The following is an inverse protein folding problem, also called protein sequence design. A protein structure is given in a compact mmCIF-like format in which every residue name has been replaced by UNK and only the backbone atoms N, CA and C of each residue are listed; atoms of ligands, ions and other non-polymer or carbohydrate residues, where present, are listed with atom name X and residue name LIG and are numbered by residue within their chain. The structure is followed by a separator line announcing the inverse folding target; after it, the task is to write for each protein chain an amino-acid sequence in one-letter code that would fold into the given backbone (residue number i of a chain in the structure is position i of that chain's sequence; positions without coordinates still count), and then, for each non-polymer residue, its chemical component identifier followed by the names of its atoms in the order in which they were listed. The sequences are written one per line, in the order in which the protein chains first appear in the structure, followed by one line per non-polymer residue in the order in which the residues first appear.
data_IF_308556135812
#
_entry.id   IF_308556135812
#
_cell.length_a   1.000
_cell.length_b   1.000
_cell.length_c   1.000
_cell.angle_alpha   90.00
_cell.angle_beta   90.00
_cell.angle_gamma   90.00
#
_symmetry.space_group_name_H-M   'P 1'
#
loop_
_entity.id
_entity.type
_entity.pdbx_description
1 polymer ?
#
# COMPACT_ATOMS: atom_id res chain seq x y z
N UNK A 1 14.91 -4.86 22.92
CA UNK A 1 13.61 -5.10 22.14
C UNK A 1 14.11 -4.55 20.70
N UNK A 2 14.43 -5.91 20.01
CA UNK A 2 14.44 -5.28 18.11
C UNK A 2 13.38 -4.75 17.93
N UNK A 3 12.87 -3.60 17.17
CA UNK A 3 12.01 -2.74 16.45
C UNK A 3 12.18 -3.11 15.44
N UNK A 4 12.25 -4.87 15.16
CA UNK A 4 11.92 -5.70 14.14
C UNK A 4 11.01 -6.53 13.45
N UNK A 5 10.39 -6.28 14.48
CA UNK A 5 8.47 -7.16 14.60
C UNK A 5 7.91 -6.37 14.32
N UNK A 6 7.78 -4.95 14.43
CA UNK A 6 6.41 -4.21 14.47
C UNK A 6 6.41 -4.31 13.32
N UNK A 7 5.12 -4.96 12.71
CA UNK A 7 4.32 -5.03 11.27
C UNK A 7 2.88 -4.39 11.49
N UNK A 8 2.84 -3.66 10.29
CA UNK A 8 1.68 -3.22 9.77
C UNK A 8 1.05 -3.86 8.85
N UNK A 9 0.71 -4.74 8.30
CA UNK A 9 0.84 -5.46 7.29
C UNK A 9 -0.33 -4.83 5.87
N UNK A 10 -1.68 -4.50 6.32
CA UNK A 10 -3.00 -4.34 5.85
C UNK A 10 -3.51 -3.31 5.98
N UNK A 11 -4.63 -2.30 5.76
CA UNK A 11 -5.57 -1.42 5.90
C UNK A 11 -6.28 -1.15 6.87
N UNK A 12 -6.12 -2.05 8.55
CA UNK A 12 -6.73 -2.00 9.07
C UNK A 12 -5.44 -2.96 10.97
N UNK A 13 -4.62 -2.89 10.13
CA UNK A 13 -3.05 -3.95 10.87
C UNK A 13 -3.44 -5.26 11.14
N UNK A 14 -4.78 -5.71 11.30
CA UNK A 14 -4.71 -7.16 11.33
C UNK A 14 -6.10 -7.66 10.74
N UNK A 15 -6.32 -8.88 10.53
CA UNK A 15 -7.80 -9.13 9.49
C UNK A 15 -8.97 -8.86 9.98
N UNK A 16 -9.28 -8.23 11.63
CA UNK A 16 -10.54 -7.77 12.43
C UNK A 16 -10.58 -6.48 12.08
N UNK A 17 -9.68 -5.77 11.18
CA UNK A 17 -10.07 -3.95 10.72
C UNK A 17 -9.81 -3.28 12.14
N UNK A 18 -8.88 -3.88 13.06
CA UNK A 18 -9.33 -2.97 14.25
C UNK A 18 -8.33 -1.76 14.38
N UNK A 19 -7.45 -1.73 13.52
CA UNK A 19 -6.42 -0.30 13.44
C UNK A 19 -6.33 -0.39 14.91
N UNK A 20 -5.40 -0.67 15.75
CA UNK A 20 -5.15 -0.99 17.00
C UNK A 20 -4.04 -1.81 17.06
N UNK A 21 -2.87 -1.13 17.25
CA UNK A 21 -1.21 -1.29 17.61
C UNK A 21 -1.07 -1.99 18.99
N UNK A 22 -1.38 -3.35 19.20
CA UNK A 22 -1.72 -4.15 20.22
C UNK A 22 -0.32 -4.23 21.04
N UNK A 23 0.95 -4.06 20.41
CA UNK A 23 2.45 -3.93 20.52
C UNK A 23 2.73 -2.75 21.10
N UNK A 24 1.80 -1.34 20.93
CA UNK A 24 2.77 -0.05 21.58
C UNK A 24 2.76 -0.16 22.74
N UNK A 25 4.09 -0.11 23.10
CA UNK A 25 3.84 0.45 24.99
C UNK A 25 4.90 1.37 25.20
N UNK A 26 5.38 1.99 24.25
CA UNK A 26 6.43 3.21 24.70
C UNK A 26 5.31 4.86 24.61
N UNK A 27 4.35 5.00 23.45
CA UNK A 27 3.63 6.12 23.93
C UNK A 27 2.26 6.17 24.59
N UNK A 28 2.45 6.71 25.50
CA UNK A 28 0.67 6.73 26.47
C UNK A 28 0.91 8.44 26.43
N UNK A 29 -0.32 8.51 27.30
CA UNK A 29 -0.91 9.76 27.36
C UNK A 29 0.34 11.08 28.10
N UNK A 30 1.33 10.46 29.05
CA UNK A 30 2.37 10.82 29.52
C UNK A 30 3.45 11.20 28.80
N UNK A 31 3.47 10.67 27.83
CA UNK A 31 5.09 10.26 27.36
C UNK A 31 4.94 10.81 25.80
N UNK A 32 3.52 10.73 25.34
CA UNK A 32 3.38 11.78 23.82
C UNK A 32 3.85 13.14 23.71
N UNK A 33 3.71 13.72 24.74
CA UNK A 33 4.39 15.08 24.72
C UNK A 33 5.61 15.60 24.21
N UNK A 34 6.40 14.22 24.05
CA UNK A 34 8.12 13.96 23.89
C UNK A 34 8.12 13.49 22.74
N UNK A 35 6.87 13.29 21.55
CA UNK A 35 7.44 13.02 20.57
C UNK A 35 8.12 14.22 19.89
N UNK A 36 9.14 13.31 18.80
CA UNK A 36 9.58 14.85 18.22
C UNK A 36 9.54 13.51 16.59
N UNK A 37 9.43 14.75 15.72
CA UNK A 37 9.82 14.08 14.15
C UNK A 37 11.12 13.18 13.80
N UNK A 38 10.89 12.36 13.77
CA UNK A 38 12.04 11.07 13.56
C UNK A 38 13.12 11.84 12.08
N UNK A 39 12.00 11.32 10.61
CA UNK A 39 12.15 12.26 10.00
C UNK A 39 10.96 12.54 8.65
N UNK A 40 10.94 12.96 7.65
CA UNK A 40 10.33 13.33 6.90
C UNK A 40 10.79 12.72 5.35
N UNK A 41 9.61 12.52 4.51
CA UNK A 41 10.05 12.21 3.09
C UNK A 41 9.02 13.12 2.12
N UNK A 42 9.61 13.59 1.24
CA UNK A 42 8.76 14.07 0.03
C UNK A 42 7.96 13.37 -1.10
N UNK A 43 7.00 13.32 -1.42
CA UNK A 43 6.66 11.98 -2.60
C UNK A 43 5.96 13.23 -3.51
N UNK A 44 6.17 14.26 -3.18
CA UNK A 44 5.97 14.84 -4.98
C UNK A 44 4.21 15.38 -4.99
N UNK A 45 3.41 14.56 -4.59
CA UNK A 45 1.69 14.11 -3.98
C UNK A 45 0.90 13.89 -3.14
N UNK A 46 -0.18 14.21 -3.00
CA UNK A 46 -0.90 13.49 -1.98
C UNK A 46 -0.53 11.90 -1.75
N UNK A 47 -0.63 11.78 -0.34
CA UNK A 47 -1.03 10.16 -0.37
C UNK A 47 -2.55 10.30 0.47
N UNK A 48 -3.20 8.92 0.06
CA UNK A 48 -4.62 9.09 0.88
C UNK A 48 -4.55 7.44 1.36
N UNK A 49 -3.65 6.46 0.81
CA UNK A 49 -3.51 5.13 1.50
C UNK A 49 -3.16 5.53 2.38
N UNK A 50 -3.08 4.63 3.30
CA UNK A 50 -2.66 4.46 4.60
C UNK A 50 -1.23 3.19 4.28
N UNK A 51 -0.20 3.78 4.60
CA UNK A 51 0.79 3.14 4.65
C UNK A 51 1.00 1.69 5.25
N UNK A 52 1.52 0.54 4.66
CA UNK A 52 1.96 -0.69 4.94
C UNK A 52 3.30 -0.90 5.49
N UNK A 53 3.74 -1.33 6.69
CA UNK A 53 4.89 -1.50 7.20
C UNK A 53 5.20 -2.89 7.76
N UNK A 54 6.69 -3.12 6.82
CA UNK A 54 6.93 -4.60 7.64
C UNK A 54 8.73 -4.54 7.25
N UNK A 55 8.97 -5.56 7.47
CA UNK A 55 10.59 -6.13 8.10
C UNK A 55 11.71 -4.37 8.13
N UNK A 56 11.14 -3.20 8.72
CA UNK A 56 11.37 -2.00 9.00
C UNK A 56 11.63 -1.13 7.46
N UNK A 57 10.50 -1.47 6.83
CA UNK A 57 9.85 -1.00 5.39
C UNK A 57 8.65 -0.41 5.41
N UNK A 58 8.87 0.53 4.88
CA UNK A 58 7.08 1.50 4.65
C UNK A 58 7.18 1.70 3.21
N UNK A 59 5.95 1.24 3.43
CA UNK A 59 5.24 1.12 1.72
C UNK A 59 4.25 1.89 1.42
N UNK A 60 4.34 2.80 0.37
CA UNK A 60 2.82 3.64 0.25
C UNK A 60 2.65 3.97 -1.61
N UNK A 61 1.42 4.11 -1.86
CA UNK A 61 1.54 5.01 -3.53
C UNK A 61 1.31 6.10 -3.09
N UNK A 62 1.61 7.09 -4.13
CA UNK A 62 1.31 8.13 -4.37
C UNK A 62 0.56 8.90 -5.40
N UNK A 63 -0.71 9.84 -5.28
CA UNK A 63 -1.20 10.53 -6.69
C UNK A 63 0.04 11.06 -7.96
N UNK A 64 1.09 10.76 -7.51
CA UNK A 64 1.86 11.36 -8.58
C UNK A 64 2.28 10.17 -9.98
N UNK A 65 1.55 8.94 -9.62
CA UNK A 65 1.32 7.36 -10.32
C UNK A 65 2.71 6.43 -9.40
N UNK A 66 3.49 6.73 -8.49
CA UNK A 66 4.84 6.14 -8.29
C UNK A 66 4.58 4.93 -6.57
N UNK A 67 4.71 4.42 -6.79
CA UNK A 67 4.24 3.74 -5.16
C UNK A 67 6.35 3.26 -5.06
N UNK A 68 6.36 3.58 -3.49
CA UNK A 68 7.47 3.76 -2.95
C UNK A 68 7.46 3.07 -1.94
N UNK A 69 8.90 2.39 -1.92
CA UNK A 69 9.60 2.02 -0.21
C UNK A 69 10.47 2.39 -0.07
N UNK A 70 10.19 2.65 1.33
CA UNK A 70 11.52 3.73 2.32
C UNK A 70 11.43 2.95 3.17
N UNK A 71 13.08 3.51 3.94
CA UNK A 71 13.49 2.72 5.01
C UNK A 71 12.59 3.26 6.54
N UNK A 72 12.06 2.42 6.88
CA UNK A 72 11.32 3.22 8.41
C UNK A 72 12.12 3.60 9.22
N UNK A 73 13.17 3.87 9.59
CA UNK A 73 14.40 4.02 10.75
C UNK A 73 14.77 5.89 10.25
N UNK A 74 14.81 6.35 8.89
CA UNK A 74 15.36 6.95 8.41
C UNK A 74 14.96 7.79 7.06
N UNK A 75 13.63 6.89 6.92
CA UNK A 75 12.97 7.80 5.26
C UNK A 75 13.65 7.43 4.45
N UNK A 76 14.96 7.01 4.27
CA UNK A 76 15.81 7.17 2.99
C UNK A 76 14.83 5.66 1.59
N UNK A 77 14.98 6.64 0.82
CA UNK A 77 14.39 5.89 -0.46
C UNK A 77 15.12 4.52 -0.83
N UNK A 78 14.67 3.18 -0.71
CA UNK A 78 14.90 2.05 -1.04
C UNK A 78 14.80 1.86 -2.92
N UNK A 79 13.08 1.59 -3.07
CA UNK A 79 12.58 1.87 -4.54
C UNK A 79 11.92 2.81 -4.78
N UNK A 80 11.18 2.78 -5.69
CA UNK A 80 9.82 3.61 -6.11
C UNK A 80 9.69 3.25 -7.87
N UNK A 81 8.13 2.82 -8.01
CA UNK A 81 7.93 2.29 -9.24
C UNK A 81 6.69 3.22 -9.60
N UNK A 82 7.22 3.46 -11.17
CA UNK A 82 5.70 4.34 -11.79
C UNK A 82 4.61 2.89 -12.47
N UNK A 83 3.14 3.00 -11.86
CA UNK A 83 2.53 2.57 -12.00
C UNK A 83 2.05 2.25 -13.70
N UNK A 84 2.32 3.16 -14.51
CA UNK A 84 1.82 3.04 -15.42
C UNK A 84 2.96 2.46 -16.38
N UNK A 85 4.25 2.46 -16.07
CA UNK A 85 5.45 1.79 -16.71
C UNK A 85 5.19 0.13 -16.58
N UNK A 86 4.71 -0.06 -14.94
CA UNK A 86 4.47 -1.08 -14.51
C UNK A 86 3.44 -1.90 -15.09
N UNK A 87 2.29 -1.11 -15.49
CA UNK A 87 1.03 -2.01 -15.98
C UNK A 87 1.03 -1.81 -17.41
N UNK A 88 2.04 -1.03 -17.99
CA UNK A 88 1.75 -0.83 -19.22
C UNK A 88 0.09 0.35 -19.50
N UNK A 89 -0.51 0.61 -18.74
CA UNK A 89 -1.83 1.35 -18.67
C UNK A 89 -1.66 2.87 -19.02
N UNK A 90 -1.88 3.86 -19.63
CA UNK A 90 -1.67 5.27 -19.12
C UNK A 90 -3.21 5.41 -18.56
N UNK A 91 -2.43 6.74 -18.18
CA UNK A 91 -3.78 7.24 -16.99
C UNK A 91 -4.64 7.49 -17.47
N UNK A 92 -5.92 6.52 -17.11
CA UNK A 92 -7.50 6.13 -17.19
C UNK A 92 -8.12 6.82 -16.33
N UNK A 93 -7.65 7.85 -15.22
CA UNK A 93 -8.16 8.17 -14.28
C UNK A 93 -9.25 8.99 -14.10
N UNK A 94 -10.54 9.13 -14.01
CA UNK A 94 -12.01 9.91 -13.84
C UNK A 94 -11.20 11.22 -12.93
N UNK A 95 -10.37 11.21 -12.38
CA UNK A 95 -10.10 12.22 -10.97
C UNK A 95 -8.85 13.11 -11.70
N UNK A 96 -7.80 11.85 -12.02
CA UNK A 96 -6.46 12.38 -12.38
C UNK A 96 -6.17 11.66 -13.68
N UNK A 97 -5.17 12.65 -14.50
CA UNK A 97 -4.72 11.78 -16.44
C UNK A 97 -3.76 10.99 -15.45
N UNK A 98 -3.25 10.34 -15.10
CA UNK A 98 -1.98 8.93 -14.10
C UNK A 98 -2.76 7.66 -13.40
N UNK A 99 -2.03 7.31 -13.52
CA UNK A 99 -2.48 5.67 -12.94
C UNK A 99 -1.83 5.93 -11.77
N UNK A 100 -2.88 5.88 -10.50
CA UNK A 100 -2.46 5.85 -9.39
C UNK A 100 -2.96 4.80 -8.26
N UNK A 101 -2.55 4.31 -7.10
CA UNK A 101 -3.28 3.50 -6.24
C UNK A 101 -3.80 4.31 -5.24
N UNK A 102 -4.82 4.14 -4.70
CA UNK A 102 -5.48 4.80 -3.80
C UNK A 102 -5.73 3.70 -2.53
N UNK A 103 -5.44 2.35 -2.70
CA UNK A 103 -5.60 1.33 -1.92
C UNK A 103 -4.28 1.35 -1.02
N UNK A 104 -4.75 0.82 0.32
CA UNK A 104 -3.63 0.75 1.03
C UNK A 104 -2.94 -0.81 0.78
N UNK A 105 -1.64 -0.79 0.24
CA UNK A 105 -0.65 -1.92 0.24
C UNK A 105 -0.79 -2.92 1.16
N UNK A 106 -1.09 -3.85 0.67
CA UNK A 106 -1.07 -5.36 2.03
C UNK A 106 0.02 -6.35 1.47
N UNK A 107 0.68 -6.39 2.32
CA UNK A 107 2.08 -7.25 2.54
C UNK A 107 1.65 -9.04 2.87
N UNK A 108 2.10 -9.99 1.92
CA UNK A 108 2.06 -10.75 1.71
C UNK A 108 3.13 -11.97 1.63
N UNK A 109 3.72 -12.28 2.04
CA UNK A 109 5.01 -12.80 2.64
C UNK A 109 6.31 -11.89 1.59
N UNK A 110 7.00 -12.14 0.69
CA UNK A 110 7.95 -11.12 -0.52
C UNK A 110 6.78 -10.48 -1.10
N UNK A 111 5.89 -10.07 -1.04
CA UNK A 111 4.34 -9.94 -2.11
C UNK A 111 4.21 -8.61 -1.67
N UNK A 112 4.16 -7.39 -2.59
CA UNK A 112 2.90 -6.43 -2.03
C UNK A 112 2.14 -5.94 -2.66
N UNK A 113 1.04 -6.19 -2.45
CA UNK A 113 -0.86 -6.13 -3.46
C UNK A 113 -0.95 -4.85 -3.28
N UNK A 114 -1.31 -4.71 -4.52
CA UNK A 114 -1.52 -3.04 -4.49
C UNK A 114 -2.78 -2.95 -5.70
N UNK A 115 -3.92 -2.36 -5.14
CA UNK A 115 -5.06 -2.00 -6.31
C UNK A 115 -4.62 -0.78 -6.72
N UNK A 116 -5.28 -0.65 -8.25
CA UNK A 116 -5.01 0.64 -9.38
C UNK A 116 -6.18 1.01 -9.64
N UNK A 117 -5.99 2.54 -9.81
CA UNK A 117 -7.24 3.51 -9.78
C UNK A 117 -7.59 3.56 -11.65
N UNK A 118 -8.66 3.06 -12.03
CA UNK A 118 -8.83 3.03 -13.08
C UNK A 118 -8.37 1.71 -14.22
N UNK A 119 -8.68 1.54 -14.96
CA UNK A 119 -9.40 0.04 -14.90
C UNK A 119 -8.73 -0.47 -13.84
N UNK A 120 -10.17 -1.40 -12.71
CA UNK A 120 -9.95 -2.39 -11.87
C UNK A 120 -9.03 -3.59 -12.25
N UNK A 121 -7.48 -3.04 -11.77
CA UNK A 121 -6.18 -3.91 -11.99
C UNK A 121 -5.69 -3.70 -10.42
N UNK A 122 -5.14 -5.41 -10.08
CA UNK A 122 -4.70 -5.90 -8.98
C UNK A 122 -3.59 -5.82 -9.17
N UNK A 123 -2.16 -5.90 -8.76
CA UNK A 123 -1.19 -5.82 -8.91
C UNK A 123 0.08 -6.89 -7.66
N UNK A 124 0.79 -7.48 -8.09
CA UNK A 124 1.56 -7.71 -6.71
C UNK A 124 2.65 -7.36 -7.30
N UNK A 125 3.61 -6.73 -7.10
CA UNK A 125 5.46 -6.32 -6.89
C UNK A 125 6.14 -7.32 -5.89
N UNK A 126 7.59 -7.41 -6.51
CA UNK A 126 8.53 -7.87 -5.05
C UNK A 126 8.39 -6.70 -4.26
N UNK A 127 8.51 -7.01 -2.56
CA UNK A 127 8.66 -5.91 -2.13
C UNK A 127 10.35 -5.83 -1.96
N UNK A 128 11.09 -6.42 -2.32
CA UNK A 128 13.06 -6.43 -2.10
C UNK A 128 13.14 -5.40 -3.62
N UNK A 129 12.23 -5.14 -4.60
CA UNK A 129 12.76 -4.36 -5.64
C UNK A 129 11.36 -3.32 -6.13
N UNK A 130 10.19 -3.74 -6.09
CA UNK A 130 9.15 -3.29 -6.87
C UNK A 130 8.53 -4.16 -8.08
N UNK A 131 9.38 -4.80 -8.37
CA UNK A 131 9.27 -5.72 -9.78
C UNK A 131 8.01 -6.26 -9.89
N UNK A 132 7.02 -6.36 -10.98
CA UNK A 132 6.00 -6.49 -10.87
C UNK A 132 6.02 -8.34 -11.14
N UNK A 133 4.94 -9.04 -9.94
CA UNK A 133 5.03 -10.60 -10.16
C UNK A 133 4.16 -11.21 -10.84
N UNK A 134 3.08 -10.27 -11.16
CA UNK A 134 1.98 -10.44 -10.98
C UNK A 134 0.73 -9.40 -11.59
N UNK A 135 -0.16 -9.41 -12.64
CA UNK A 135 -1.42 -8.66 -12.62
C UNK A 135 -2.69 -9.26 -12.89
N UNK A 136 -3.60 -8.92 -12.62
CA UNK A 136 -5.11 -9.25 -12.78
C UNK A 136 -6.09 -7.89 -12.88
N UNK A 137 -6.19 -8.11 -14.45
CA UNK A 137 -7.40 -7.14 -14.92
C UNK A 137 -9.08 -7.63 -14.17
N UNK A 138 -9.36 -7.11 -12.76
CA UNK A 138 -10.76 -7.13 -12.68
C UNK A 138 -11.78 -6.76 -13.25
N UNK A 139 -11.88 -5.38 -14.07
CA UNK A 139 -12.65 -5.23 -14.66
C UNK A 139 -12.27 -4.12 -15.92
N UNK A 140 -12.19 -4.12 -17.25
CA UNK A 140 -11.53 -3.12 -18.49
C UNK A 140 -11.68 -2.46 -18.37
N UNK A 141 -13.09 -1.55 -17.79
CA UNK A 141 -14.07 -0.64 -18.27
C UNK A 141 -13.03 0.47 -17.37
N UNK A 142 -13.02 1.51 -18.48
CA UNK A 142 -11.72 2.36 -18.06
C UNK A 142 -12.50 3.67 -16.98
N UNK A 143 -13.39 3.03 -16.51
CA UNK A 143 -14.41 4.13 -15.24
C UNK A 143 -14.52 3.44 -13.95
N UNK A 144 -14.17 2.04 -13.93
CA UNK A 144 -14.35 1.18 -12.52
C UNK A 144 -13.60 1.38 -11.64
N UNK A 145 -13.69 1.30 -10.60
CA UNK A 145 -12.71 1.54 -9.39
C UNK A 145 -13.58 0.38 -8.27
N UNK A 146 -11.80 0.29 -8.00
CA UNK A 146 -11.57 -0.45 -6.65
C UNK A 146 -11.23 0.58 -5.68
N UNK A 147 -12.95 0.30 -4.46
CA UNK A 147 -13.09 1.41 -3.67
C UNK A 147 -12.19 0.78 -2.04
N UNK A 148 -12.28 -0.76 -2.09
CA UNK A 148 -11.56 -1.61 -0.97
C UNK A 148 -10.15 -1.31 -0.88
N UNK A 149 -9.78 -1.68 -0.05
CA UNK A 149 -7.73 -1.72 0.21
C UNK A 149 -8.29 -3.37 0.41
N UNK A 150 -6.74 -4.01 0.27
CA UNK A 150 -6.64 -5.54 0.06
C UNK A 150 -6.74 -5.92 1.32
N UNK A 151 -6.66 -7.19 1.43
CA UNK A 151 -6.70 -7.87 3.22
C UNK A 151 -5.99 -9.23 2.85
N UNK A 152 -5.07 -9.81 3.25
CA UNK A 152 -4.80 -11.11 2.88
C UNK A 152 -5.13 -11.85 3.86
N UNK A 153 -5.66 -13.17 3.41
CA UNK A 153 -6.13 -14.66 4.50
C UNK A 153 -5.44 -15.39 3.75
N UNK A 154 -4.53 -16.40 4.36
CA UNK A 154 -4.29 -17.72 3.71
C UNK A 154 -3.55 -17.48 2.42
N UNK A 155 -2.55 -16.51 2.19
CA UNK A 155 -1.94 -16.24 0.84
C UNK A 155 -3.26 -15.99 0.00
N UNK A 156 -4.24 -15.90 0.27
CA UNK A 156 -5.26 -14.99 -0.89
C UNK A 156 -5.48 -12.91 -0.74
N UNK A 157 -5.63 -12.58 -1.69
CA UNK A 157 -5.83 -10.98 -1.20
C UNK A 157 -6.84 -10.95 -1.71
N UNK A 158 -8.18 -10.28 -0.45
CA UNK A 158 -9.34 -9.60 -0.96
C UNK A 158 -9.55 -8.36 -1.40
N UNK A 159 -10.23 -7.73 -2.90
CA UNK A 159 -10.43 -6.97 -2.73
C UNK A 159 -11.82 -6.14 -3.13
N UNK A 160 -12.15 -5.10 -2.53
CA UNK A 160 -13.84 -5.03 -2.71
C UNK A 160 -14.23 -3.76 -3.59
N UNK A 161 -14.68 -4.09 -4.98
CA UNK A 161 -14.82 -2.64 -5.48
C UNK A 161 -16.15 -2.62 -5.55
N UNK A 162 -17.07 -0.96 -5.85
CA UNK A 162 -18.25 -0.73 -5.76
C UNK A 162 -18.99 -1.90 -6.40
N UNK A 163 -18.85 -2.97 -6.75
CA UNK A 163 -19.89 -3.78 -6.92
C UNK A 163 -18.97 -5.04 -8.21
N UNK A 164 -18.52 -6.58 -7.46
CA UNK A 164 -18.35 -7.16 -6.12
C UNK A 164 -16.99 -7.16 -5.51
N UNK A 165 -17.18 -7.77 -4.49
CA UNK A 165 -16.05 -8.57 -3.68
C UNK A 165 -15.02 -9.51 -5.22
N UNK A 166 -13.79 -9.33 -5.21
CA UNK A 166 -12.93 -10.06 -5.57
C UNK A 166 -11.99 -10.64 -4.70
N UNK A 167 -11.83 -12.04 -5.42
CA UNK A 167 -10.84 -12.46 -4.77
C UNK A 167 -9.22 -12.60 -5.60
N UNK A 168 -8.21 -12.67 -5.42
CA UNK A 168 -6.93 -12.85 -6.25
C UNK A 168 -6.43 -13.91 -5.37
N UNK A 169 -6.01 -15.16 -6.42
CA UNK A 169 -5.09 -15.98 -5.99
C UNK A 169 -3.59 -15.44 -6.36
#
# INVERSE_FOLDING_TARGET
MDYADAAWINHGGDLTNRRYAAGEILLNPLTVRNLALIWSFFAGKDISATPAVANGVVYFPSWNGYLYAVNAFNGALIWRQNLSELTGQSGTGVVVNVTVSRSTPTVDGDLLVVGIYGPAIVIAVARSNGRLVWSTTLDPRPRVLITGSGTVYMGLVAFRSAFPVFLVC
#
